data_IF_134210507059
#
_entry.id   IF_134210507059
#
_cell.length_a   1.000
_cell.length_b   1.000
_cell.length_c   1.000
_cell.angle_alpha   90.00
_cell.angle_beta   90.00
_cell.angle_gamma   90.00
#
_symmetry.space_group_name_H-M   'P 1'
#
loop_
_entity.id
_entity.type
_entity.pdbx_description
1 polymer ?
#
# COMPACT_ATOMS: atom_id res chain seq x y z
N UNK A 1 -26.10 5.71 -14.10
CA UNK A 1 -25.32 5.46 -13.29
C UNK A 1 -24.88 6.55 -12.59
N UNK A 2 -24.81 6.88 -11.10
CA UNK A 2 -24.63 8.45 -11.03
C UNK A 2 -23.48 8.42 -11.36
N UNK A 3 -23.13 9.84 -12.04
CA UNK A 3 -21.51 10.50 -12.69
C UNK A 3 -20.17 10.06 -11.41
N UNK A 4 -21.08 10.01 -9.68
CA UNK A 4 -19.85 9.87 -8.49
C UNK A 4 -19.42 8.63 -8.76
N UNK A 5 -20.12 7.43 -9.09
CA UNK A 5 -19.48 6.07 -9.18
C UNK A 5 -18.59 5.81 -10.38
N UNK A 6 -18.77 6.76 -11.53
CA UNK A 6 -17.93 6.53 -13.01
C UNK A 6 -16.25 7.17 -12.12
N UNK A 7 -16.62 8.51 -11.32
CA UNK A 7 -15.36 9.56 -11.24
C UNK A 7 -14.78 8.63 -9.82
N UNK A 8 -15.03 7.80 -8.47
CA UNK A 8 -14.73 7.20 -8.16
C UNK A 8 -13.67 5.59 -8.63
N UNK A 9 -14.10 4.82 -9.30
CA UNK A 9 -14.18 4.42 -10.04
C UNK A 9 -12.56 4.64 -10.87
N UNK A 10 -12.17 6.01 -11.69
CA UNK A 10 -11.62 6.72 -12.22
C UNK A 10 -10.50 6.58 -11.33
N UNK A 11 -10.66 7.43 -9.82
CA UNK A 11 -9.51 7.46 -8.89
C UNK A 11 -9.28 6.48 -8.26
N UNK A 12 -9.42 4.93 -8.90
CA UNK A 12 -9.02 3.88 -8.09
C UNK A 12 -7.90 3.34 -9.17
N UNK A 13 -8.25 3.33 -10.83
CA UNK A 13 -7.21 3.13 -11.87
C UNK A 13 -6.03 3.87 -11.39
N UNK A 14 -6.12 5.11 -11.57
CA UNK A 14 -5.32 6.41 -11.38
C UNK A 14 -4.24 5.49 -9.95
N UNK A 15 -4.69 5.42 -8.60
CA UNK A 15 -4.24 5.01 -7.91
C UNK A 15 -3.78 3.63 -8.21
N UNK A 16 -4.01 2.84 -8.47
CA UNK A 16 -3.19 1.74 -9.41
C UNK A 16 -1.88 1.68 -10.15
N UNK A 17 -1.89 2.84 -10.85
CA UNK A 17 -1.13 3.02 -12.08
C UNK A 17 -0.31 3.71 -11.02
N UNK A 18 -0.21 4.99 -10.04
CA UNK A 18 0.10 5.21 -8.98
C UNK A 18 1.48 3.93 -8.27
N UNK A 19 0.89 3.03 -7.49
CA UNK A 19 1.20 1.65 -7.09
C UNK A 19 1.94 1.10 -7.93
N UNK A 20 1.53 0.94 -9.32
CA UNK A 20 2.63 -0.02 -10.25
C UNK A 20 3.88 0.95 -10.19
N UNK A 21 3.85 2.02 -10.76
CA UNK A 21 5.23 3.54 -10.59
C UNK A 21 5.85 3.34 -9.90
N UNK A 22 5.16 3.23 -7.96
CA UNK A 22 6.09 2.81 -6.86
C UNK A 22 7.22 1.26 -7.05
N UNK A 23 6.58 0.44 -7.35
CA UNK A 23 6.67 -0.53 -7.58
C UNK A 23 8.03 -0.73 -8.34
N UNK A 24 7.92 0.04 -9.71
CA UNK A 24 8.93 -0.30 -10.50
C UNK A 24 10.19 0.98 -10.19
N UNK A 25 9.88 1.73 -9.40
CA UNK A 25 10.71 3.04 -8.71
C UNK A 25 11.41 2.32 -7.77
N UNK A 26 10.83 1.25 -6.79
CA UNK A 26 11.49 0.38 -5.81
C UNK A 26 12.26 -0.34 -6.37
N UNK A 27 12.42 -0.95 -7.13
CA UNK A 27 13.03 -1.75 -7.61
C UNK A 27 14.52 -1.33 -8.60
N UNK A 28 14.41 -0.14 -8.64
CA UNK A 28 15.20 0.59 -9.04
C UNK A 28 16.04 1.41 -8.31
N UNK A 29 15.37 1.98 -7.60
CA UNK A 29 16.18 3.26 -6.62
C UNK A 29 16.16 2.67 -4.70
N UNK A 30 15.23 1.42 -4.45
CA UNK A 30 15.18 0.75 -3.61
C UNK A 30 14.84 2.26 -2.41
N UNK A 31 14.11 3.08 -3.18
CA UNK A 31 13.54 4.20 -2.19
C UNK A 31 11.91 5.21 -2.92
N UNK A 32 11.09 4.84 -1.70
CA UNK A 32 9.99 5.90 -2.05
C UNK A 32 10.29 6.84 -1.67
N UNK A 33 9.74 7.85 -2.52
CA UNK A 33 9.58 8.84 -2.56
C UNK A 33 8.40 9.77 -1.51
N UNK A 34 8.33 10.77 -0.79
CA UNK A 34 7.63 11.22 0.00
C UNK A 34 6.31 11.95 -0.66
N UNK A 35 6.53 11.87 -1.91
CA UNK A 35 5.58 12.84 -2.85
C UNK A 35 4.73 11.83 -3.25
N UNK A 36 5.20 10.87 -3.34
CA UNK A 36 4.48 9.77 -4.01
C UNK A 36 3.36 9.23 -2.90
N UNK A 37 4.14 8.71 -1.79
CA UNK A 37 2.71 8.50 -0.16
C UNK A 37 2.06 9.52 -0.39
N UNK A 38 2.15 10.90 -0.38
CA UNK A 38 0.99 12.49 -0.21
C UNK A 38 0.14 11.72 -1.17
N UNK A 39 0.80 11.68 -3.01
CA UNK A 39 -0.41 11.71 -3.87
C UNK A 39 -1.42 10.30 -3.22
N UNK A 40 -0.61 9.33 -2.95
CA UNK A 40 -1.90 8.33 -2.60
C UNK A 40 -2.73 8.74 -1.54
N UNK A 41 -1.84 9.17 -0.53
CA UNK A 41 -3.15 9.54 0.72
C UNK A 41 -4.25 10.85 -0.05
N UNK A 42 -3.59 11.38 -0.72
CA UNK A 42 -4.52 12.63 -1.64
C UNK A 42 -5.84 12.20 -2.57
N UNK A 43 -5.37 10.69 -3.25
CA UNK A 43 -6.18 10.13 -3.80
C UNK A 43 -7.23 9.11 -3.18
N UNK A 44 -6.87 8.97 -1.85
CA UNK A 44 -7.75 8.16 -0.58
C UNK A 44 -8.49 9.09 -0.12
N UNK A 45 -8.45 10.33 0.35
CA UNK A 45 -8.86 11.06 0.48
C UNK A 45 -10.37 11.91 -0.65
N UNK A 46 -9.56 11.89 -2.17
CA UNK A 46 -10.83 12.61 -3.00
C UNK A 46 -11.87 11.26 -3.30
N UNK A 47 -10.83 9.45 -3.37
CA UNK A 47 -11.88 8.88 -3.60
C UNK A 47 -13.33 8.40 -2.34
N UNK A 48 -12.88 9.19 -1.36
CA UNK A 48 -13.56 9.06 0.11
C UNK A 48 -15.03 10.08 -0.12
N UNK A 49 -14.04 11.66 -0.86
CA UNK A 49 -15.50 12.37 -1.13
C UNK A 49 -15.87 12.04 -2.01
N UNK A 50 -15.70 11.32 -2.89
CA UNK A 50 -16.77 11.08 -4.37
C UNK A 50 -17.57 10.04 -4.29
N UNK A 51 -17.03 9.26 -3.38
CA UNK A 51 -18.11 7.78 -3.03
C UNK A 51 -18.78 8.25 -1.64
N UNK A 52 -18.45 9.56 -1.12
CA UNK A 52 -19.76 9.62 -0.11
C UNK A 52 -19.91 9.03 1.28
N UNK A 53 -18.67 8.53 1.16
CA UNK A 53 -18.27 6.94 2.34
C UNK A 53 -18.17 8.03 3.57
N UNK A 54 -18.26 8.75 4.65
CA UNK A 54 -18.28 9.62 5.38
C UNK A 54 -17.58 8.81 6.95
N UNK A 55 -18.52 7.72 6.81
CA UNK A 55 -18.25 6.93 8.28
C UNK A 55 -17.57 5.98 7.97
N UNK A 56 -16.87 5.59 6.91
CA UNK A 56 -15.91 4.43 6.68
C UNK A 56 -14.64 5.14 7.15
N UNK A 57 -14.47 6.55 6.35
CA UNK A 57 -13.28 7.51 6.50
C UNK A 57 -13.01 7.43 7.84
N UNK A 58 -13.73 7.77 9.03
CA UNK A 58 -13.15 7.78 10.29
C UNK A 58 -12.17 6.40 10.81
N UNK A 59 -13.47 5.44 10.07
CA UNK A 59 -12.37 3.96 10.86
C UNK A 59 -11.63 3.77 9.69
N UNK A 60 -11.24 4.28 8.63
CA UNK A 60 -10.18 3.96 8.07
C UNK A 60 -9.00 4.78 8.57
N UNK A 61 -8.90 6.27 8.86
CA UNK A 61 -8.17 6.94 9.79
C UNK A 61 -7.91 6.47 10.59
N UNK A 62 -9.01 6.10 11.91
CA UNK A 62 -8.36 5.36 13.02
C UNK A 62 -7.57 4.05 13.03
N UNK A 63 -8.18 3.48 11.88
CA UNK A 63 -7.45 2.03 11.40
C UNK A 63 -5.59 2.31 11.32
N UNK A 64 -5.55 3.38 9.75
CA UNK A 64 -4.12 3.63 10.27
C UNK A 64 -3.64 4.37 11.14
N UNK A 65 -4.08 5.27 11.66
CA UNK A 65 -3.14 5.32 12.69
C UNK A 65 -3.19 4.71 13.91
N UNK A 66 -3.34 3.16 13.99
CA UNK A 66 -3.29 2.19 14.83
C UNK A 66 -2.11 1.65 14.63
N UNK A 67 -2.29 1.28 13.06
CA UNK A 67 -1.23 0.51 12.27
C UNK A 67 0.12 1.38 11.92
N UNK A 68 0.22 2.75 11.84
CA UNK A 68 1.22 3.17 11.75
C UNK A 68 1.67 3.27 12.93
N UNK A 69 1.27 3.49 14.54
CA UNK A 69 1.46 3.39 15.93
C UNK A 69 2.57 1.82 15.76
N UNK A 70 1.78 0.70 15.60
CA UNK A 70 2.45 -0.43 15.39
C UNK A 70 3.65 -0.84 14.96
N UNK A 71 3.83 -0.08 13.61
CA UNK A 71 4.92 -0.28 12.54
C UNK A 71 6.18 0.70 13.03
N UNK A 72 5.44 1.72 13.60
CA UNK A 72 6.20 2.68 14.49
C UNK A 72 7.55 2.30 15.32
N UNK A 73 6.72 1.04 16.46
CA UNK A 73 7.56 0.43 16.87
C UNK A 73 8.65 -0.74 16.41
N UNK A 74 7.86 -1.64 15.27
CA UNK A 74 8.89 -1.89 14.04
C UNK A 74 10.09 -1.26 14.29
N UNK A 75 9.63 -0.32 13.60
CA UNK A 75 10.93 1.06 12.80
C UNK A 75 11.83 1.69 13.38
N UNK A 76 11.30 1.44 14.80
CA UNK A 76 12.63 1.81 16.37
C UNK A 76 13.26 0.43 16.32
N UNK A 77 12.54 -0.57 16.51
CA UNK A 77 13.66 -1.44 16.81
C UNK A 77 14.39 -2.12 15.25
N UNK A 78 14.71 -1.31 14.41
CA UNK A 78 15.40 -1.19 12.90
C UNK A 78 14.96 -2.49 12.14
N UNK A 79 13.83 -3.19 12.89
CA UNK A 79 12.95 -4.36 11.87
C UNK A 79 12.72 -4.10 10.60
N UNK A 80 12.52 -2.51 10.07
CA UNK A 80 11.55 -2.55 9.15
C UNK A 80 11.96 -1.22 8.73
N UNK A 81 11.77 -0.65 7.11
CA UNK A 81 12.16 0.53 6.69
C UNK A 81 11.37 1.67 6.60
N UNK A 82 12.04 3.05 6.33
CA UNK A 82 10.97 3.38 6.83
C UNK A 82 10.05 4.17 5.23
N UNK A 83 11.01 3.75 4.17
CA UNK A 83 9.75 3.65 3.21
C UNK A 83 8.39 2.59 3.07
N UNK A 84 8.92 1.45 3.60
CA UNK A 84 7.53 0.64 3.83
C UNK A 84 6.91 1.28 4.94
N UNK A 85 7.16 1.57 6.18
CA UNK A 85 6.74 2.32 6.83
C UNK A 85 5.54 2.92 6.77
N UNK A 86 5.71 4.08 5.76
CA UNK A 86 4.82 5.25 5.22
C UNK A 86 3.92 4.48 3.94
N UNK A 87 4.51 3.42 3.11
CA UNK A 87 3.85 2.82 2.02
C UNK A 87 2.86 1.92 2.58
N UNK A 88 2.71 1.63 3.60
CA UNK A 88 1.87 0.67 4.71
C UNK A 88 0.98 1.09 5.14
N UNK A 89 1.08 2.58 6.01
CA UNK A 89 0.30 3.38 6.29
C UNK A 89 -1.31 3.83 5.24
N UNK A 90 -0.48 4.08 4.51
CA UNK A 90 -1.16 4.77 3.64
C UNK A 90 -2.08 3.28 2.58
N UNK A 91 -1.51 2.30 2.58
CA UNK A 91 -2.03 1.12 2.22
C UNK A 91 -3.50 0.89 3.39
N UNK A 92 -3.31 0.30 4.72
CA UNK A 92 -3.51 0.77 5.34
C UNK A 92 -5.10 1.50 5.61
N UNK A 93 -5.12 2.73 5.32
CA UNK A 93 -5.56 3.72 5.27
C UNK A 93 -6.68 3.68 3.96
N UNK A 94 -6.01 3.21 2.80
CA UNK A 94 -6.92 2.81 1.99
C UNK A 94 -7.93 1.53 2.22
N UNK A 95 -7.38 0.40 2.97
CA UNK A 95 -7.92 -1.33 3.26
C UNK A 95 -8.83 -0.44 4.28
N UNK A 96 -8.59 -0.07 5.70
CA UNK A 96 -9.51 0.06 6.73
C UNK A 96 -9.33 -1.19 7.31
N UNK A 97 -10.31 -1.31 8.18
CA UNK A 97 -10.66 -2.61 9.11
C UNK A 97 -11.13 -3.64 8.45
N UNK A 98 -12.26 -3.31 8.07
CA UNK A 98 -13.18 -3.97 7.04
C UNK A 98 -12.45 -4.88 6.31
N UNK A 99 -11.24 -4.71 5.17
CA UNK A 99 -10.67 -5.28 4.12
C UNK A 99 -9.24 -5.43 4.68
N UNK A 100 -8.82 -5.44 5.94
CA UNK A 100 -7.44 -5.32 6.16
C UNK A 100 -7.32 -7.34 6.16
N UNK A 101 -8.06 -7.98 6.38
CA UNK A 101 -7.64 -9.29 6.58
C UNK A 101 -7.64 -9.48 5.26
N UNK A 102 -7.97 -9.21 4.12
CA UNK A 102 -7.97 -9.75 2.68
C UNK A 102 -6.59 -9.09 2.56
N UNK A 103 -6.11 -7.54 3.00
CA UNK A 103 -5.23 -7.19 2.19
C UNK A 103 -3.69 -8.08 2.73
N UNK A 104 -4.13 -8.24 4.27
CA UNK A 104 -2.90 -8.94 4.87
C UNK A 104 -2.24 -10.66 4.17
N UNK A 105 -3.95 -11.32 3.88
CA UNK A 105 -3.47 -12.56 3.22
C UNK A 105 -3.01 -12.05 1.59
N UNK A 106 -3.48 -11.32 0.92
CA UNK A 106 -2.47 -10.86 -0.44
C UNK A 106 -1.04 -10.58 0.11
N UNK A 107 -0.77 -9.68 0.93
CA UNK A 107 0.40 -9.17 1.23
C UNK A 107 1.61 -10.27 1.84
N UNK A 108 0.81 -11.42 2.84
CA UNK A 108 1.94 -12.33 2.75
C UNK A 108 2.21 -12.94 1.60
N UNK A 109 0.75 -13.64 0.59
CA UNK A 109 1.30 -14.08 -0.45
C UNK A 109 2.34 -13.87 -1.65
N UNK A 110 2.33 -12.22 -1.42
CA UNK A 110 3.66 -11.45 -2.91
C UNK A 110 4.66 -11.41 -2.12
N UNK A 111 4.78 -10.94 -0.70
CA UNK A 111 6.26 -11.31 0.01
C UNK A 111 6.56 -12.82 0.21
N UNK A 112 5.66 -13.78 0.30
CA UNK A 112 6.26 -15.20 0.08
C UNK A 112 6.75 -15.56 -0.84
N UNK A 113 6.12 -14.72 -2.44
CA UNK A 113 6.76 -14.65 -4.01
C UNK A 113 8.31 -14.23 -3.45
N UNK A 114 7.96 -12.77 -3.04
CA UNK A 114 9.69 -11.87 -3.01
C UNK A 114 10.27 -12.83 -2.66
N UNK A 115 10.35 -13.50 -1.32
CA UNK A 115 11.00 -14.25 -0.29
C UNK A 115 11.73 -15.11 -1.54
N UNK A 116 10.83 -16.11 -2.14
CA UNK A 116 11.60 -16.92 -3.17
C UNK A 116 12.36 -16.62 -4.14
N UNK A 117 11.71 -15.15 -4.78
CA UNK A 117 12.45 -14.75 -5.56
C UNK A 117 13.93 -14.63 -5.42
N UNK A 118 14.10 -13.37 -4.27
CA UNK A 118 15.30 -13.63 -3.94
C UNK A 118 16.43 -14.46 -3.57
N UNK A 119 15.87 -15.69 -2.92
CA UNK A 119 16.23 -16.58 -2.73
C UNK A 119 16.57 -17.64 -4.11
N UNK A 120 16.04 -17.21 -5.35
CA UNK A 120 16.30 -17.82 -6.27
C UNK A 120 17.13 -16.47 -7.18
N UNK A 121 17.95 -16.05 -6.74
CA UNK A 121 18.68 -15.04 -7.07
C UNK A 121 17.98 -14.03 -8.40
N UNK A 122 16.73 -13.52 -8.37
CA UNK A 122 15.61 -13.43 -9.65
C UNK A 122 15.30 -11.80 -9.16
N UNK A 123 15.78 -11.41 -8.37
CA UNK A 123 16.11 -10.09 -7.54
C UNK A 123 17.39 -9.80 -7.19
N UNK A 124 17.76 -8.64 -7.28
CA UNK A 124 18.77 -8.48 -6.98
C UNK A 124 19.23 -7.74 -5.72
N UNK A 125 19.65 -8.00 -4.41
CA UNK A 125 19.81 -7.35 -3.30
C UNK A 125 20.78 -6.93 -3.08
N UNK A 126 20.32 -5.15 -2.94
CA UNK A 126 21.47 -4.21 -2.75
C UNK A 126 21.89 -4.39 -1.30
N UNK A 127 23.49 -4.15 -1.11
CA UNK A 127 24.11 -3.76 0.05
C UNK A 127 24.03 -3.00 0.64
N UNK A 128 23.01 -1.91 1.37
CA UNK A 128 23.24 -1.06 1.67
C UNK A 128 23.74 -0.94 3.24
N UNK A 129 24.69 0.12 3.86
CA UNK A 129 25.34 0.24 4.90
C UNK A 129 25.30 -1.04 5.69
N UNK A 130 25.77 -2.09 5.23
CA UNK A 130 26.14 -3.49 5.73
C UNK A 130 24.63 -4.14 6.00
N UNK A 131 23.71 -3.79 5.15
CA UNK A 131 22.01 -4.35 5.94
C UNK A 131 21.79 -4.81 4.05
N UNK A 132 21.49 -6.06 3.72
CA UNK A 132 20.36 -6.95 2.97
C UNK A 132 19.06 -5.86 2.65
N UNK A 133 18.82 -4.97 1.15
CA UNK A 133 17.61 -3.72 1.31
C UNK A 133 16.78 -5.06 0.41
N UNK A 134 16.01 -5.55 0.59
CA UNK A 134 15.13 -6.08 -0.14
C UNK A 134 13.83 -4.84 -0.80
N UNK A 135 13.58 -4.78 -1.58
CA UNK A 135 12.14 -4.23 -1.84
C UNK A 135 11.10 -4.56 -1.85
N UNK A 136 10.33 -4.35 -0.98
CA UNK A 136 8.91 -4.66 -0.43
C UNK A 136 7.96 -3.53 -1.00
N UNK A 137 8.00 -2.29 -1.43
CA UNK A 137 7.26 -1.89 -2.43
C UNK A 137 6.62 -2.90 -3.28
N UNK A 138 6.96 -3.35 -4.09
CA UNK A 138 6.32 -4.25 -5.33
C UNK A 138 5.23 -4.85 -4.84
N UNK A 139 5.25 -6.04 -3.08
CA UNK A 139 4.59 -6.56 -2.70
C UNK A 139 3.28 -5.66 -1.66
N UNK A 140 3.58 -5.14 -1.76
CA UNK A 140 2.28 -4.06 -0.76
C UNK A 140 1.77 -3.24 -2.03
N UNK A 141 2.15 -2.99 -3.13
CA UNK A 141 1.19 -2.40 -4.30
C UNK A 141 0.38 -4.02 -4.69
N UNK A 142 0.81 -4.91 -5.02
CA UNK A 142 0.36 -5.57 -5.67
C UNK A 142 -0.69 -6.32 -4.53
N UNK A 143 -0.21 -6.34 -3.45
CA UNK A 143 -1.56 -6.59 -2.39
C UNK A 143 -2.50 -5.90 -2.36
N UNK A 144 -2.35 -4.41 -2.59
CA UNK A 144 -3.31 -3.52 -2.75
C UNK A 144 -4.13 -3.40 -4.02
N UNK A 145 -3.66 -3.33 -4.97
CA UNK A 145 -3.69 -3.49 -6.41
C UNK A 145 -5.21 -4.90 -6.65
N UNK A 146 -4.83 -6.10 -6.10
CA UNK A 146 -5.79 -7.22 -5.77
C UNK A 146 -6.50 -7.01 -5.00
N UNK A 147 -6.70 -5.85 -3.95
CA UNK A 147 -8.12 -6.01 -2.87
C UNK A 147 -8.49 -4.72 -3.88
N UNK A 148 -8.12 -3.39 -4.50
CA UNK A 148 -9.29 -3.23 -5.43
C UNK A 148 -10.00 -4.02 -6.32
N UNK A 149 -9.02 -4.94 -7.08
CA UNK A 149 -9.88 -5.71 -8.15
C UNK A 149 -10.72 -7.24 -8.26
N UNK A 150 -10.51 -7.46 -6.62
CA UNK A 150 -11.37 -7.80 -5.98
C UNK A 150 -12.75 -7.13 -5.73
N UNK A 151 -12.74 -6.39 -5.55
CA UNK A 151 -14.17 -5.48 -5.52
C UNK A 151 -14.17 -5.40 -3.49
N UNK A 152 -13.37 -5.38 -2.55
CA UNK A 152 -13.39 -5.36 -1.33
C UNK A 152 -13.49 -3.63 -1.07
N UNK A 153 -13.31 -2.87 -2.12
CA UNK A 153 -13.94 -1.45 -1.81
C UNK A 153 -15.20 -0.95 -2.50
N UNK A 154 -15.73 -1.67 -3.23
CA UNK A 154 -17.30 -1.56 -3.58
C UNK A 154 -17.65 -1.25 -2.54
N UNK A 155 -18.98 -0.61 -2.61
CA UNK A 155 -20.12 -0.17 -2.06
C UNK A 155 -21.02 -1.73 -1.91
N UNK A 156 -21.24 -2.21 -1.13
CA UNK A 156 -22.25 -2.76 -0.97
C UNK A 156 -23.92 -2.19 -1.29
#
# INVERSE_FOLDING_TARGET
MPVYAVASQGVLIITAAVLFYVALADFKHYRIRNEVVLVLAGLFFLHALLSGRWTSLQWNIGFAVLMFAIMLYYFSMKLMGGGDLKLLTVAFLWVGPFSALAFSIFLLFFVGIHIIAVKFKWVDVQIIDNRKRIPFAPAIAAALICVFAAGFLRPT
#
